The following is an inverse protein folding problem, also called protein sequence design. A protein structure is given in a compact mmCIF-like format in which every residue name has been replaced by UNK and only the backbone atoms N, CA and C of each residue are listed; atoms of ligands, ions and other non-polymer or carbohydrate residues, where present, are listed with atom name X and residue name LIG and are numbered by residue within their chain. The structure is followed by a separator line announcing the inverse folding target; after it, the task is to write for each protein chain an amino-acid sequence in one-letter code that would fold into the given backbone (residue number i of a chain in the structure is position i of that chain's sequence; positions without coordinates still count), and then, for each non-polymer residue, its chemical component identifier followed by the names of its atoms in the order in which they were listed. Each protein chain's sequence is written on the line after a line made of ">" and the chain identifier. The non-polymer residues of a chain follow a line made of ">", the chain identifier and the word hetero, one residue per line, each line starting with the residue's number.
data_IF_270476195552
#
_entry.id   IF_270476195552
#
_cell.length_a   1.000
_cell.length_b   1.000
_cell.length_c   1.000
_cell.angle_alpha   90.00
_cell.angle_beta   90.00
_cell.angle_gamma   90.00
#
_symmetry.space_group_name_H-M   'P 1'
#
loop_
_entity.id
_entity.type
_entity.pdbx_description
1 polymer ?
#
# COMPACT_ATOMS: atom_id res chain seq x y z
N UNK A 1 -4.09 3.92 -22.07
CA UNK A 1 -3.12 2.66 -20.91
C UNK A 1 -3.12 3.26 -19.97
N UNK A 2 -2.46 4.28 -19.99
CA UNK A 2 -2.01 5.62 -18.77
C UNK A 2 -2.62 5.89 -17.96
N UNK A 3 -4.21 6.37 -18.07
CA UNK A 3 -5.45 6.55 -17.30
C UNK A 3 -5.50 5.16 -16.60
N UNK A 4 -5.80 4.39 -16.85
CA UNK A 4 -6.17 2.98 -16.45
C UNK A 4 -5.03 2.77 -15.08
N UNK A 5 -3.72 2.94 -15.56
CA UNK A 5 -2.37 2.18 -15.08
C UNK A 5 -2.09 3.27 -13.73
N UNK A 6 -2.41 4.58 -14.24
CA UNK A 6 -2.64 5.55 -12.83
C UNK A 6 -3.58 5.58 -11.87
N UNK A 7 -4.85 5.59 -12.13
CA UNK A 7 -6.26 5.34 -11.17
C UNK A 7 -5.73 3.75 -10.98
N UNK A 8 -5.18 2.79 -10.84
CA UNK A 8 -4.71 1.37 -10.24
C UNK A 8 -3.85 2.09 -9.55
N UNK A 9 -2.52 2.69 -9.84
CA UNK A 9 -1.95 3.13 -9.00
C UNK A 9 -2.40 3.97 -7.61
N UNK A 10 -3.09 4.78 -7.62
CA UNK A 10 -3.67 5.41 -6.71
C UNK A 10 -5.12 4.46 -6.16
N UNK A 11 -5.44 3.12 -6.48
CA UNK A 11 -6.11 2.63 -5.58
C UNK A 11 -5.30 1.66 -4.65
N UNK A 12 -4.15 1.03 -5.11
CA UNK A 12 -3.24 0.51 -4.68
C UNK A 12 -2.57 1.16 -3.35
N UNK A 13 -2.42 2.68 -3.60
CA UNK A 13 -1.80 3.36 -2.74
C UNK A 13 -2.73 3.46 -1.76
N UNK A 14 -4.33 3.57 -1.60
CA UNK A 14 -5.11 3.90 -0.70
C UNK A 14 -5.45 2.37 -0.19
N UNK A 15 -5.06 1.52 -0.78
CA UNK A 15 -5.02 0.43 -0.02
C UNK A 15 -4.07 0.03 0.89
N UNK A 16 -2.92 0.14 0.58
CA UNK A 16 -1.96 0.36 1.35
C UNK A 16 -1.81 1.22 2.37
N UNK A 17 -2.30 2.21 2.22
CA UNK A 17 -2.75 3.14 3.39
C UNK A 17 -3.75 2.61 4.42
N UNK A 18 -4.63 2.27 4.20
CA UNK A 18 -5.87 1.26 4.96
C UNK A 18 -4.79 0.05 6.06
N UNK A 19 -4.38 -0.44 5.44
CA UNK A 19 -3.40 -1.92 5.61
C UNK A 19 -2.56 -1.30 6.51
N UNK A 20 -1.61 -0.05 5.88
CA UNK A 20 -0.52 0.26 7.34
C UNK A 20 -1.43 0.81 8.50
N UNK A 21 -2.82 1.40 8.21
CA UNK A 21 -3.58 2.25 9.33
C UNK A 21 -4.08 1.60 10.22
N UNK A 22 -4.82 -0.05 9.75
CA UNK A 22 -4.97 -0.77 10.67
C UNK A 22 -3.94 -1.62 11.53
N UNK A 23 -2.91 -1.96 10.70
CA UNK A 23 -1.64 -2.51 11.76
C UNK A 23 -1.62 -1.52 12.15
N UNK A 24 -1.36 -0.22 12.36
CA UNK A 24 -0.90 0.21 13.49
C UNK A 24 -2.08 0.87 14.58
N UNK A 25 -3.14 1.09 14.26
CA UNK A 25 -4.22 0.88 15.04
C UNK A 25 -4.18 -0.44 15.84
N UNK A 26 -4.11 -1.50 15.39
CA UNK A 26 -4.26 -3.18 16.20
C UNK A 26 -2.58 -3.32 16.97
N UNK A 27 -1.89 -2.54 17.02
CA UNK A 27 -0.51 -2.47 17.48
C UNK A 27 -0.87 -1.73 18.35
N UNK A 28 -1.20 -0.16 18.16
CA UNK A 28 -1.31 0.64 19.60
C UNK A 28 -2.72 0.01 20.70
N UNK A 29 -3.68 -1.12 20.42
CA UNK A 29 -4.07 -1.72 21.12
C UNK A 29 -3.56 -2.82 22.06
N UNK A 30 -2.41 -3.03 21.69
CA UNK A 30 -1.40 -4.12 22.70
C UNK A 30 -1.92 -5.52 22.32
N UNK A 31 -2.97 -5.89 21.26
CA UNK A 31 -3.47 -7.52 21.37
C UNK A 31 -2.76 -8.19 20.43
N UNK A 32 -1.11 -7.55 19.28
CA UNK A 32 -0.46 -8.18 18.09
C UNK A 32 0.72 -8.88 18.72
N UNK A 33 1.33 -10.11 17.79
CA UNK A 33 2.17 -10.39 17.71
C UNK A 33 2.94 -9.73 16.94
N UNK A 34 4.17 -9.34 17.57
CA UNK A 34 5.11 -8.61 16.62
C UNK A 34 5.58 -9.02 14.89
N UNK A 35 5.13 -10.13 15.00
CA UNK A 35 6.14 -10.74 13.52
C UNK A 35 4.83 -10.74 12.95
N UNK A 36 3.35 -10.79 12.80
CA UNK A 36 2.25 -10.35 12.27
C UNK A 36 2.10 -8.80 11.93
N UNK A 37 2.58 -7.78 12.98
CA UNK A 37 2.57 -6.69 12.18
C UNK A 37 3.46 -6.65 11.32
N UNK A 38 5.20 -6.58 11.12
CA UNK A 38 5.72 -6.46 10.45
C UNK A 38 5.24 -7.52 9.33
N UNK A 39 4.18 -8.40 9.31
CA UNK A 39 4.22 -8.86 7.72
C UNK A 39 3.19 -7.83 7.18
N UNK A 40 2.10 -6.96 8.18
CA UNK A 40 1.30 -6.08 7.87
C UNK A 40 1.77 -4.77 6.81
N UNK A 41 2.78 -4.45 7.60
CA UNK A 41 4.02 -3.51 7.40
C UNK A 41 4.48 -3.44 6.24
N UNK A 42 5.00 -4.65 5.94
CA UNK A 42 5.88 -5.31 5.02
C UNK A 42 4.75 -5.21 3.46
N UNK A 43 3.47 -6.14 3.79
CA UNK A 43 2.32 -6.33 3.17
C UNK A 43 1.80 -4.53 2.40
N UNK A 44 1.93 -3.72 3.26
CA UNK A 44 1.06 -2.79 2.95
C UNK A 44 2.27 -2.08 2.25
N UNK A 45 3.32 -2.27 2.30
CA UNK A 45 4.83 -1.25 2.33
C UNK A 45 5.12 -2.18 0.58
N UNK A 46 4.57 -3.06 0.30
CA UNK A 46 4.93 -3.89 -0.71
C UNK A 46 3.53 -3.46 -2.26
N UNK A 47 2.68 -3.43 -1.02
CA UNK A 47 1.43 -2.48 -2.30
C UNK A 47 1.44 -1.00 -2.59
N UNK A 48 1.73 -0.28 -1.58
CA UNK A 48 2.34 1.09 -1.71
C UNK A 48 3.42 1.31 -3.07
N UNK A 49 4.22 0.86 -2.89
CA UNK A 49 5.66 0.27 -3.95
C UNK A 49 5.22 -0.31 -5.26
N UNK A 50 4.21 -1.04 -5.45
CA UNK A 50 3.69 -1.03 -7.08
C UNK A 50 2.15 -0.25 -6.84
N UNK A 51 1.59 0.22 -6.30
CA UNK A 51 1.51 0.95 -6.97
C UNK A 51 1.80 3.13 -7.33
N UNK A 52 2.75 2.76 -6.29
CA UNK A 52 3.75 4.22 -7.50
C UNK A 52 4.37 3.35 -8.48
N UNK A 53 4.85 2.49 -8.60
CA UNK A 53 5.54 2.16 -10.14
C UNK A 53 4.19 1.95 -11.15
N UNK A 54 3.10 1.52 -10.96
CA UNK A 54 2.44 1.99 -11.92
C UNK A 54 2.19 3.15 -12.38
N UNK A 55 2.27 4.20 -11.29
CA UNK A 55 1.92 5.54 -12.19
C UNK A 55 3.02 6.17 -12.34
N UNK A 56 3.95 5.36 -11.73
CA UNK A 56 5.49 6.13 -13.18
C UNK A 56 5.36 5.71 -14.10
N UNK A 57 4.83 4.36 -14.21
CA UNK A 57 5.12 3.40 -15.57
C UNK A 57 3.93 4.27 -16.52
N UNK A 58 2.53 4.87 -15.80
CA UNK A 58 2.19 6.12 -16.22
C UNK A 58 2.53 6.97 -17.04
N UNK A 59 3.48 7.83 -16.42
CA UNK A 59 3.99 8.57 -16.39
C UNK A 59 4.78 9.11 -17.48
N UNK A 60 5.50 7.75 -17.58
CA UNK A 60 6.71 7.59 -18.87
C UNK A 60 5.45 7.15 -20.35
N UNK A 61 4.15 6.44 -20.51
CA UNK A 61 3.52 6.29 -21.30
C UNK A 61 2.93 7.99 -21.41
N UNK A 62 2.96 8.95 -21.13
CA UNK A 62 2.12 10.07 -21.43
C UNK A 62 3.07 11.76 -21.77
#
# INVERSE_FOLDING_TARGET
>A
MAFVLYVGGKILEVVAMLTLGVALVVYGFGEGDMNAELGWLAAGGLVFLLGYALERRSERER
#
